data_IF_238538061207
#
_entry.id   IF_238538061207
#
_cell.length_a   1.000
_cell.length_b   1.000
_cell.length_c   1.000
_cell.angle_alpha   90.00
_cell.angle_beta   90.00
_cell.angle_gamma   90.00
#
_symmetry.space_group_name_H-M   'P 1'
#
loop_
_entity.id
_entity.type
_entity.pdbx_description
1 polymer ?
#
# COMPACT_ATOMS: atom_id res chain seq x y z
N UNK A 1 -15.40 -7.02 31.83
CA UNK A 1 -14.75 -8.29 30.97
C UNK A 1 -13.59 -7.26 30.16
N UNK A 2 -12.86 -6.67 29.39
CA UNK A 2 -12.02 -5.94 28.47
C UNK A 2 -11.24 -7.05 28.32
N UNK A 3 -12.07 -7.26 26.76
CA UNK A 3 -11.01 -7.83 25.40
C UNK A 3 -10.08 -7.36 25.15
N UNK A 4 -9.18 -7.05 25.65
CA UNK A 4 -7.37 -6.34 24.61
C UNK A 4 -6.53 -7.08 24.64
N UNK A 5 -5.97 -6.34 23.90
CA UNK A 5 -4.68 -7.35 23.04
C UNK A 5 -3.80 -6.99 24.57
N UNK A 6 -3.04 -8.36 25.34
CA UNK A 6 -2.45 -8.76 26.04
C UNK A 6 -1.22 -7.62 25.59
N UNK A 7 -0.04 -6.56 26.84
CA UNK A 7 0.62 -6.22 26.00
C UNK A 7 0.98 -5.73 24.49
N UNK A 8 -0.19 -4.79 24.32
CA UNK A 8 0.55 -4.45 22.84
C UNK A 8 1.44 -3.93 22.99
N UNK A 9 2.06 -3.40 21.65
CA UNK A 9 3.54 -2.69 21.27
C UNK A 9 2.93 -0.90 21.66
N UNK A 10 4.27 -0.07 22.20
CA UNK A 10 3.96 1.38 22.18
C UNK A 10 3.61 2.04 21.63
N UNK A 11 4.12 1.67 20.17
CA UNK A 11 3.56 2.30 18.74
C UNK A 11 2.17 1.88 18.60
N UNK A 12 1.70 0.93 19.13
CA UNK A 12 0.17 0.39 18.98
C UNK A 12 0.13 -0.48 17.89
N UNK A 13 -0.57 -0.58 17.05
CA UNK A 13 -1.49 -1.80 16.07
C UNK A 13 -1.57 -0.47 14.65
N UNK A 14 -1.21 -1.32 13.59
CA UNK A 14 -1.47 -0.52 12.46
C UNK A 14 -2.35 -1.96 11.86
N UNK A 15 -3.41 -1.92 11.01
CA UNK A 15 -4.18 -2.76 10.14
C UNK A 15 -4.11 -1.60 8.46
N UNK A 16 -3.37 -2.13 7.70
CA UNK A 16 -3.09 -1.72 6.44
C UNK A 16 -3.98 -2.57 5.28
N UNK A 17 -4.45 -2.35 4.62
CA UNK A 17 -4.79 -3.07 3.23
C UNK A 17 -4.06 -2.49 2.11
N UNK A 18 -3.39 -3.29 0.70
CA UNK A 18 -2.32 -3.12 -0.10
C UNK A 18 -3.37 -3.79 -1.43
N UNK A 19 -3.25 -2.63 -2.70
CA UNK A 19 -3.70 -3.44 -3.50
C UNK A 19 -2.32 -3.84 -4.86
N UNK A 20 -1.99 -5.17 -4.90
CA UNK A 20 -0.96 -5.00 -6.22
C UNK A 20 -1.47 -5.40 -6.75
N UNK A 21 -1.22 -4.97 -8.39
CA UNK A 21 -2.05 -4.90 -9.67
C UNK A 21 -0.99 -4.97 -10.77
N UNK A 22 -0.29 -6.33 -11.17
CA UNK A 22 0.15 -6.76 -11.72
C UNK A 22 -0.25 -6.40 -13.18
N UNK A 23 0.81 -5.81 -14.39
CA UNK A 23 0.54 -6.09 -15.59
C UNK A 23 0.15 -7.49 -16.10
N UNK A 24 -0.62 -7.19 -17.55
CA UNK A 24 -0.73 -9.37 -18.22
C UNK A 24 0.65 -9.57 -18.93
N UNK A 25 1.18 -8.54 -19.37
CA UNK A 25 2.15 -8.98 -20.28
C UNK A 25 3.57 -8.69 -19.84
N UNK A 26 3.53 -7.87 -18.61
CA UNK A 26 4.89 -8.12 -17.83
C UNK A 26 5.01 -8.44 -16.14
N UNK A 27 4.89 -9.29 -16.00
CA UNK A 27 4.44 -10.02 -14.72
C UNK A 27 5.36 -8.86 -13.59
N UNK A 28 6.40 -8.44 -13.99
CA UNK A 28 7.20 -7.85 -12.81
C UNK A 28 7.01 -6.33 -13.09
N UNK A 29 6.18 -5.72 -13.76
CA UNK A 29 5.62 -4.66 -13.35
C UNK A 29 4.41 -4.29 -13.26
N UNK A 30 3.89 -3.67 -12.08
CA UNK A 30 3.20 -3.47 -11.25
C UNK A 30 2.98 -1.90 -10.56
N UNK A 31 1.11 -1.44 -10.70
CA UNK A 31 0.02 -0.41 -11.00
C UNK A 31 0.97 0.25 -9.71
N UNK A 32 1.88 1.18 -9.50
CA UNK A 32 2.02 2.44 -8.76
C UNK A 32 1.95 3.62 -9.44
N UNK A 33 1.86 4.98 -8.07
CA UNK A 33 1.54 6.20 -8.70
C UNK A 33 2.55 7.10 -7.22
N UNK A 34 2.67 8.06 -7.58
CA UNK A 34 2.95 9.10 -7.01
C UNK A 34 1.76 9.78 -6.97
N UNK A 35 1.81 10.15 -5.27
CA UNK A 35 0.40 10.76 -5.32
C UNK A 35 0.32 11.78 -5.00
N UNK A 36 -1.01 12.55 -5.49
CA UNK A 36 -1.45 14.30 -5.63
C UNK A 36 -1.82 14.45 -4.12
N UNK A 37 -0.55 15.73 -3.63
CA UNK A 37 -0.89 16.11 -2.29
C UNK A 37 -2.10 17.05 -2.43
N UNK A 38 -2.83 17.50 -3.43
CA UNK A 38 -3.91 18.17 -3.41
C UNK A 38 -5.12 17.29 -3.72
N UNK A 39 -5.07 15.81 -3.00
CA UNK A 39 -6.18 15.08 -3.08
C UNK A 39 -6.38 14.70 -1.85
N UNK A 40 -8.00 14.58 -1.19
CA UNK A 40 -8.11 14.38 0.01
C UNK A 40 -7.94 13.27 0.59
N UNK A 41 -6.11 12.71 0.68
CA UNK A 41 -5.53 11.61 1.44
C UNK A 41 -5.92 11.22 2.73
N UNK A 42 -6.23 12.17 3.35
CA UNK A 42 -7.09 11.63 5.11
C UNK A 42 -8.09 10.86 4.86
N UNK A 43 -9.14 10.90 3.74
CA UNK A 43 -10.37 10.13 3.57
C UNK A 43 -9.55 9.22 2.66
N UNK A 44 -9.16 9.27 1.39
CA UNK A 44 -8.95 8.27 0.63
C UNK A 44 -7.89 7.10 0.66
N UNK A 45 -7.08 7.54 1.20
CA UNK A 45 -5.79 6.81 1.53
C UNK A 45 -5.64 6.75 3.38
N UNK A 46 -6.65 7.20 4.59
CA UNK A 46 -6.50 7.33 5.81
C UNK A 46 -4.86 7.74 6.37
N UNK A 47 -4.31 8.82 5.74
CA UNK A 47 -3.37 9.88 5.42
C UNK A 47 -3.02 10.84 5.72
N UNK A 48 -2.02 10.96 7.70
CA UNK A 48 -2.35 12.74 8.15
C UNK A 48 -1.25 13.40 6.87
N UNK A 49 -0.90 14.36 6.93
CA UNK A 49 -0.14 15.48 6.30
C UNK A 49 0.83 15.06 6.12
N UNK A 50 1.51 14.17 7.45
CA UNK A 50 3.01 13.83 7.95
C UNK A 50 3.19 13.04 6.89
N UNK A 51 2.27 11.46 6.78
CA UNK A 51 2.55 10.73 5.76
C UNK A 51 2.65 11.29 4.62
N UNK A 52 1.09 11.72 4.20
CA UNK A 52 1.05 12.36 2.72
C UNK A 52 3.10 12.83 2.37
N UNK A 53 3.10 13.99 2.81
CA UNK A 53 4.40 14.11 2.73
C UNK A 53 5.76 13.30 2.93
N UNK A 54 5.98 12.38 3.55
CA UNK A 54 6.76 10.78 3.30
C UNK A 54 6.46 10.12 2.13
N UNK A 55 5.03 10.17 2.23
CA UNK A 55 4.48 9.14 0.73
C UNK A 55 5.04 9.97 -0.66
N UNK A 56 4.83 10.87 -1.07
CA UNK A 56 5.10 11.71 -2.17
C UNK A 56 6.30 11.33 -2.53
N UNK A 57 7.48 10.91 -1.68
CA UNK A 57 8.45 10.99 -2.31
C UNK A 57 9.01 9.28 -2.90
N UNK A 58 7.92 8.62 -3.46
CA UNK A 58 8.30 7.60 -3.59
C UNK A 58 7.38 7.02 -4.91
N UNK A 59 7.83 5.75 -5.61
CA UNK A 59 6.45 5.39 -5.47
C UNK A 59 5.35 4.40 -4.77
N UNK A 60 4.14 4.59 -4.68
CA UNK A 60 3.59 3.77 -3.84
C UNK A 60 2.36 2.92 -4.58
N UNK A 61 2.09 2.07 -4.01
CA UNK A 61 1.20 0.85 -4.24
C UNK A 61 -0.43 1.77 -3.48
N UNK A 62 -1.19 1.35 -4.07
CA UNK A 62 -3.10 1.61 -3.69
C UNK A 62 -3.00 0.92 -2.52
N UNK A 63 -3.12 1.88 -1.70
CA UNK A 63 -3.47 1.71 -0.01
C UNK A 63 -4.01 2.25 1.02
N UNK A 64 -4.31 1.48 2.15
CA UNK A 64 -5.01 2.85 3.05
C UNK A 64 -5.29 1.93 4.07
N UNK A 65 -5.20 2.67 5.47
CA UNK A 65 -5.51 2.44 7.03
C UNK A 65 -6.93 1.78 6.60
N UNK A 66 -7.15 0.60 7.25
CA UNK A 66 -8.60 -0.14 7.50
C UNK A 66 -9.10 1.10 8.34
N UNK A 67 -10.59 1.41 8.09
CA UNK A 67 -11.39 2.22 8.88
C UNK A 67 -12.05 1.36 10.14
N UNK A 68 -12.52 1.91 11.11
CA UNK A 68 -13.17 1.71 12.30
C UNK A 68 -14.44 1.13 11.80
N UNK A 69 -14.13 -0.69 11.55
CA UNK A 69 -15.39 -1.59 11.36
C UNK A 69 -15.36 -1.94 10.18
N UNK A 70 -14.39 -1.29 9.23
CA UNK A 70 -14.06 -2.33 8.24
C UNK A 70 -13.27 -3.11 7.82
N UNK A 71 -14.04 -4.35 7.05
CA UNK A 71 -13.39 -5.57 6.31
C UNK A 71 -12.74 -5.44 5.81
N UNK A 72 -10.94 -5.87 5.82
CA UNK A 72 -10.15 -6.05 4.77
C UNK A 72 -10.81 -5.68 3.54
N UNK A 73 -11.87 -6.70 2.76
CA UNK A 73 -12.30 -6.48 2.07
C UNK A 73 -12.89 -5.28 1.26
N UNK A 74 -13.35 -5.13 2.55
CA UNK A 74 -14.33 -3.49 2.12
C UNK A 74 -13.22 -2.42 2.02
N UNK A 75 -12.15 -2.70 2.83
CA UNK A 75 -10.86 -1.22 2.35
C UNK A 75 -10.34 -1.83 0.97
N UNK A 76 -10.39 -2.82 0.29
CA UNK A 76 -9.79 -3.42 -1.31
C UNK A 76 -11.05 -2.79 -1.91
N UNK A 77 -12.19 -2.79 -1.88
CA UNK A 77 -13.03 -1.96 -2.46
C UNK A 77 -13.56 -0.71 -2.65
N UNK A 78 -12.82 -0.24 -0.93
CA UNK A 78 -13.13 1.34 -0.99
C UNK A 78 -11.48 2.22 -1.77
N UNK A 79 -10.58 0.98 -1.76
CA UNK A 79 -8.88 1.80 -2.66
C UNK A 79 -9.51 1.78 -3.82
N UNK A 80 -9.41 0.50 -3.96
CA UNK A 80 -10.54 0.49 -6.02
C UNK A 80 -10.88 1.23 -7.07
N UNK A 81 -12.12 1.91 -5.56
CA UNK A 81 -13.02 2.58 -6.27
C UNK A 81 -12.47 4.30 -6.02
N UNK A 82 -11.95 4.63 -5.08
CA UNK A 82 -11.18 6.21 -4.27
C UNK A 82 -10.35 6.08 -5.02
N UNK A 83 -9.06 5.08 -4.87
CA UNK A 83 -8.17 5.77 -5.46
C UNK A 83 -7.68 5.63 -6.96
N UNK A 84 -8.81 4.42 -7.65
CA UNK A 84 -7.75 4.00 -8.81
C UNK A 84 -9.85 3.87 -9.84
N UNK A 85 -10.69 4.21 -9.24
CA UNK A 85 -12.00 4.74 -10.27
C UNK A 85 -12.46 3.26 -10.81
N UNK A 86 -11.63 2.17 -10.32
CA UNK A 86 -12.59 0.75 -10.74
C UNK A 86 -13.06 -0.26 -10.36
N UNK A 87 -13.73 -1.03 -10.91
CA UNK A 87 -14.29 -2.25 -10.52
C UNK A 87 -13.49 -3.46 -10.57
N UNK A 88 -12.19 -2.99 -10.90
CA UNK A 88 -11.21 -4.63 -10.68
C UNK A 88 -11.51 -5.07 -9.70
N UNK A 89 -11.53 -7.03 -10.36
CA UNK A 89 -11.75 -8.06 -9.73
C UNK A 89 -10.28 -7.80 -8.99
N UNK A 90 -9.71 -8.34 -7.49
CA UNK A 90 -8.62 -9.01 -6.94
C UNK A 90 -9.43 -10.57 -6.15
N UNK A 91 -7.94 -10.73 -5.89
CA UNK A 91 -8.01 -11.86 -4.98
C UNK A 91 -7.40 -11.98 -3.86
N UNK A 92 -7.75 -12.16 -2.53
CA UNK A 92 -6.68 -12.31 -1.21
C UNK A 92 -7.91 -12.46 -0.17
N UNK A 93 -6.94 -11.25 0.97
CA UNK A 93 -5.71 -11.04 1.28
C UNK A 93 -5.27 -12.30 1.68
N UNK A 94 -3.42 -12.09 1.18
CA UNK A 94 -2.56 -12.80 1.96
C UNK A 94 -2.43 -12.01 3.28
N UNK A 95 -2.16 -12.17 4.29
CA UNK A 95 -2.29 -12.15 5.77
C UNK A 95 -0.48 -11.84 5.78
N UNK A 96 0.11 -10.30 6.03
CA UNK A 96 1.44 -10.36 6.31
C UNK A 96 1.36 -9.74 8.13
N UNK A 97 2.27 -10.16 9.02
CA UNK A 97 2.20 -10.21 10.15
C UNK A 97 3.68 -9.32 10.57
N UNK A 98 3.97 -7.75 10.82
CA UNK A 98 5.33 -7.86 11.12
C UNK A 98 5.28 -6.13 12.14
N UNK A 99 6.45 -6.84 12.86
CA UNK A 99 6.82 -6.13 13.53
C UNK A 99 7.96 -4.50 13.84
N UNK A 100 7.31 -3.74 13.01
CA UNK A 100 8.66 -2.79 12.77
C UNK A 100 9.38 -2.60 14.09
N UNK A 101 10.92 -2.78 14.26
CA UNK A 101 12.19 -2.55 14.90
C UNK A 101 12.19 -0.75 14.93
N UNK A 102 13.01 -0.47 16.20
CA UNK A 102 13.77 1.20 16.40
C UNK A 102 14.69 0.93 15.29
N UNK A 103 15.44 -0.46 14.70
CA UNK A 103 16.77 -0.38 13.54
C UNK A 103 16.15 -0.30 12.31
N UNK A 104 15.04 -0.32 11.92
CA UNK A 104 14.25 0.63 10.77
C UNK A 104 13.95 1.60 10.52
N UNK A 105 13.37 1.74 12.02
CA UNK A 105 12.62 3.38 12.20
C UNK A 105 13.09 3.83 13.27
N UNK A 106 14.67 4.02 13.71
CA UNK A 106 14.69 4.84 14.91
C UNK A 106 14.22 5.67 15.36
N UNK A 107 13.80 6.38 14.90
CA UNK A 107 12.42 7.50 16.03
C UNK A 107 11.07 6.98 15.98
N UNK A 108 11.17 5.90 15.59
CA UNK A 108 9.34 5.26 15.80
C UNK A 108 9.52 4.28 17.13
N UNK A 109 8.23 4.29 18.15
CA UNK A 109 8.16 3.59 19.14
C UNK A 109 7.90 2.18 18.30
N UNK A 110 8.01 0.88 18.63
CA UNK A 110 7.99 -0.13 18.50
C UNK A 110 6.33 -0.34 18.16
N UNK A 111 6.20 -0.89 17.28
CA UNK A 111 4.60 -1.36 16.43
C UNK A 111 4.19 -2.29 15.56
N UNK A 112 3.33 -2.85 15.67
CA UNK A 112 2.53 -4.19 15.27
C UNK A 112 1.62 -3.46 13.88
N UNK A 113 2.32 -4.00 12.86
CA UNK A 113 0.98 -4.05 11.58
C UNK A 113 0.62 -5.58 11.45
N UNK A 114 -0.29 -5.47 10.58
CA UNK A 114 -1.25 -6.32 10.06
C UNK A 114 -1.50 -5.86 8.54
N UNK A 115 -0.70 -6.47 7.76
CA UNK A 115 -0.99 -6.01 6.62
C UNK A 115 -1.56 -7.38 5.85
N UNK A 116 -2.85 -6.34 4.98
CA UNK A 116 -3.69 -7.28 4.03
C UNK A 116 -2.95 -7.30 2.69
N UNK A 117 -2.52 -7.94 1.77
CA UNK A 117 -2.65 -8.02 0.21
C UNK A 117 -3.24 -8.76 -0.47
N UNK A 118 -3.97 -7.85 -0.97
CA UNK A 118 -4.80 -8.11 -1.94
C UNK A 118 -4.12 -8.11 -3.49
N UNK A 119 -4.29 -9.18 -4.48
CA UNK A 119 -3.73 -9.25 -5.96
C UNK A 119 -4.55 -9.10 -7.14
N UNK A 120 -4.30 -8.25 -8.02
CA UNK A 120 -4.70 -8.65 -9.21
C UNK A 120 -4.30 -8.17 -10.39
N UNK A 121 -4.77 -8.76 -11.70
CA UNK A 121 -3.78 -8.59 -13.56
C UNK A 121 -4.88 -7.38 -14.24
N UNK A 122 -4.25 -6.83 -14.78
CA UNK A 122 -4.99 -5.92 -16.09
C UNK A 122 -3.87 -5.41 -16.85
N UNK A 123 -4.36 -4.89 -18.09
CA UNK A 123 -3.69 -4.44 -19.15
C UNK A 123 -3.86 -2.73 -18.81
N UNK A 124 -2.91 -2.19 -18.63
CA UNK A 124 -2.33 -0.89 -18.79
C UNK A 124 -3.26 0.28 -19.41
N UNK A 125 -3.90 -0.49 -20.66
CA UNK A 125 -5.39 0.52 -21.30
C UNK A 125 -6.57 0.88 -20.75
N UNK A 126 -6.98 -0.29 -19.88
CA UNK A 126 -7.52 -0.36 -18.69
C UNK A 126 -7.65 0.42 -17.31
N UNK A 127 -6.67 1.24 -17.38
CA UNK A 127 -6.41 2.32 -15.90
C UNK A 127 -6.06 3.27 -16.46
N UNK A 128 -7.08 4.48 -16.15
CA UNK A 128 -6.97 5.84 -16.15
C UNK A 128 -6.48 6.30 -14.90
N UNK A 129 -5.71 7.89 -15.20
CA UNK A 129 -4.78 7.95 -13.71
C UNK A 129 -6.33 9.03 -13.16
N UNK A 130 -6.78 8.62 -12.01
CA UNK A 130 -7.61 9.24 -11.02
C UNK A 130 -6.78 11.12 -10.59
N UNK A 131 -7.29 11.62 -10.04
CA UNK A 131 -6.64 13.02 -9.61
C UNK A 131 -6.20 12.45 -7.97
N UNK A 132 -6.76 11.55 -7.32
CA UNK A 132 -5.52 10.59 -6.56
C UNK A 132 -3.99 10.99 -6.77
N UNK A 133 -3.95 11.03 -8.06
CA UNK A 133 -2.22 10.23 -8.10
C UNK A 133 -1.97 11.74 -9.17
N UNK A 134 -0.66 12.32 -9.33
CA UNK A 134 0.26 12.87 -9.94
C UNK A 134 0.36 12.24 -11.02
N UNK A 135 0.82 11.03 -10.56
CA UNK A 135 1.45 10.20 -11.78
C UNK A 135 1.30 8.56 -11.57
N UNK A 136 0.38 8.09 -12.11
CA UNK A 136 0.14 6.42 -11.98
C UNK A 136 0.57 5.72 -13.42
N UNK A 137 1.46 4.78 -13.58
CA UNK A 137 1.79 3.75 -14.27
C UNK A 137 2.02 2.05 -13.87
N UNK A 138 2.18 1.56 -14.87
CA UNK A 138 2.67 0.14 -14.42
C UNK A 138 4.11 0.43 -14.48
N UNK A 139 4.99 0.22 -13.29
CA UNK A 139 6.14 0.59 -12.67
C UNK A 139 7.17 -0.74 -12.97
N UNK A 140 8.10 -0.91 -13.76
CA UNK A 140 9.50 -2.64 -13.73
C UNK A 140 9.64 -2.16 -12.97
N UNK A 141 9.66 -3.28 -12.36
CA UNK A 141 10.85 -3.42 -10.81
C UNK A 141 12.22 -4.06 -11.18
N UNK A 142 12.63 -4.28 -12.64
CA UNK A 142 13.54 -5.00 -12.74
C UNK A 142 14.47 -3.95 -13.47
N UNK A 143 13.93 -2.55 -13.40
CA UNK A 143 14.78 -1.24 -13.53
C UNK A 143 14.46 -0.28 -12.90
N UNK A 144 13.61 -0.47 -11.47
CA UNK A 144 13.57 0.32 -10.18
C UNK A 144 13.94 -0.10 -9.27
N UNK A 145 14.50 1.00 -8.49
CA UNK A 145 15.50 0.77 -7.10
C UNK A 145 14.50 0.96 -5.89
N UNK A 146 14.81 -0.15 -4.91
CA UNK A 146 14.29 -0.35 -3.34
C UNK A 146 14.16 1.16 -3.09
N UNK A 147 15.05 2.32 -3.41
CA UNK A 147 15.17 3.57 -2.91
C UNK A 147 14.17 4.68 -3.53
N UNK A 148 13.71 4.50 -4.82
CA UNK A 148 12.11 4.89 -5.07
C UNK A 148 11.15 4.74 -4.64
N UNK A 149 10.45 3.51 -3.93
CA UNK A 149 9.55 3.45 -3.69
C UNK A 149 9.30 3.76 -2.49
N UNK A 150 8.45 4.44 -2.75
CA UNK A 150 7.47 4.55 -0.85
C UNK A 150 8.04 3.77 0.08
N UNK A 151 8.22 4.01 1.45
CA UNK A 151 8.23 3.78 2.39
C UNK A 151 7.67 2.95 2.85
N UNK A 152 7.88 1.66 3.08
CA UNK A 152 7.42 0.23 3.37
C UNK A 152 6.07 -0.66 2.52
N UNK A 153 6.13 0.35 1.14
CA UNK A 153 5.81 -0.03 -0.24
C UNK A 153 6.51 -1.73 -0.20
N UNK A 154 8.12 -1.22 -0.53
CA UNK A 154 8.99 -2.07 -0.76
C UNK A 154 8.87 -3.49 -0.53
N UNK A 155 8.64 -3.83 1.01
CA UNK A 155 8.12 -4.73 1.49
C UNK A 155 7.44 -5.97 1.35
N UNK A 156 5.86 -4.96 0.92
CA UNK A 156 4.75 -5.54 0.21
C UNK A 156 5.04 -5.73 -0.80
N UNK A 157 5.52 -5.74 -2.38
CA UNK A 157 6.09 -6.20 -3.25
C UNK A 157 6.80 -7.27 -3.18
N UNK A 158 7.59 -7.67 -1.63
CA UNK A 158 8.36 -8.48 -2.20
C UNK A 158 7.67 -9.61 -1.50
N UNK A 159 6.50 -9.57 -0.39
CA UNK A 159 5.56 -10.33 0.06
C UNK A 159 4.56 -11.27 -1.16
N UNK A 160 4.58 -10.19 -1.91
CA UNK A 160 3.79 -10.38 -2.69
C UNK A 160 3.74 -11.15 -4.40
N UNK A 161 5.35 -11.67 -3.87
CA UNK A 161 6.46 -12.35 -4.96
C UNK A 161 7.22 -11.81 -5.47
N UNK A 162 7.28 -10.52 -5.92
CA UNK A 162 7.78 -9.31 -6.50
C UNK A 162 9.32 -9.29 -6.32
N UNK A 163 10.39 -9.43 -7.60
CA UNK A 163 11.57 -9.10 -7.03
C UNK A 163 12.21 -8.00 -7.49
N UNK A 164 13.12 -7.34 -6.94
CA UNK A 164 13.94 -6.13 -8.02
C UNK A 164 14.90 -6.79 -8.06
N UNK A 165 15.91 -6.36 -9.27
CA UNK A 165 16.87 -6.62 -9.64
C UNK A 165 17.65 -5.86 -9.08
N UNK A 166 17.83 -4.63 -8.71
CA UNK A 166 18.91 -3.72 -8.39
C UNK A 166 18.53 -3.66 -6.90
N UNK A 167 18.94 -3.46 -6.28
CA UNK A 167 18.95 -3.24 -4.37
C UNK A 167 19.47 -1.54 -4.74
#
# INVERSE_FOLDING_TARGET
>A
MTFGMPNPPEGGLCLSAFIVITDERHANSVLMGHLNPKAPWDHIGALDASRVEVHSKGWMLPSSHLLVYESPQEAARRILREQLETDLSVSGPDVVSETYTPKRFPNLPLHWDIEFIFKGKTSPDRITKPFAWSELAFVNLDSTKKTEIARSHEDILEYAGLTFKHQ
#
